data_IF_989901560775
#
_entry.id   IF_989901560775
#
_cell.length_a   1.000
_cell.length_b   1.000
_cell.length_c   1.000
_cell.angle_alpha   90.00
_cell.angle_beta   90.00
_cell.angle_gamma   90.00
#
_symmetry.space_group_name_H-M   'P 1'
#
loop_
_entity.id
_entity.type
_entity.pdbx_description
1 polymer ?
#
# COMPACT_ATOMS: atom_id res chain seq x y z
N UNK A 1 -7.62 -15.22 13.40
CA UNK A 1 -6.30 -14.45 12.81
C UNK A 1 -5.83 -13.50 12.72
N UNK A 2 -4.74 -12.12 13.15
CA UNK A 2 -4.70 -11.18 12.54
C UNK A 2 -3.95 -11.80 10.85
N UNK A 3 -4.23 -10.71 9.93
CA UNK A 3 -3.81 -11.01 9.12
C UNK A 3 -2.02 -11.44 8.83
N UNK A 4 -1.45 -12.16 8.13
CA UNK A 4 0.28 -12.14 8.11
C UNK A 4 0.79 -11.14 7.61
N UNK A 5 0.29 -9.77 7.69
CA UNK A 5 1.16 -8.69 7.19
C UNK A 5 2.53 -8.54 7.16
N UNK A 6 3.85 -8.00 7.05
CA UNK A 6 4.80 -8.19 6.95
C UNK A 6 5.20 -6.96 7.29
N UNK A 7 4.83 -6.16 8.86
CA UNK A 7 4.28 -4.62 8.65
C UNK A 7 6.37 -4.50 9.54
N UNK A 8 7.05 -3.59 9.00
CA UNK A 8 8.42 -2.83 8.88
C UNK A 8 8.41 -1.43 9.30
N UNK A 9 7.90 -0.97 10.45
CA UNK A 9 7.56 0.58 10.65
C UNK A 9 9.59 1.32 10.44
N UNK A 10 10.03 1.95 10.02
CA UNK A 10 11.38 1.88 9.67
C UNK A 10 11.17 4.16 10.39
N UNK A 11 11.78 4.52 11.51
CA UNK A 11 11.49 5.89 11.86
C UNK A 11 12.59 6.41 10.90
N UNK A 12 12.30 7.46 10.22
CA UNK A 12 13.07 8.49 9.67
C UNK A 12 14.19 9.32 10.57
N UNK A 13 15.29 8.98 10.63
CA UNK A 13 16.25 9.27 11.38
C UNK A 13 16.73 10.83 10.96
N UNK A 14 16.00 11.82 12.19
CA UNK A 14 16.71 13.21 12.89
C UNK A 14 15.75 14.16 12.07
N UNK A 15 15.09 14.32 10.85
CA UNK A 15 14.46 15.05 10.77
C UNK A 15 12.69 15.85 10.58
N UNK A 16 11.88 14.39 10.75
CA UNK A 16 10.47 14.82 11.08
C UNK A 16 10.09 13.90 12.39
N UNK A 17 10.00 14.13 13.24
CA UNK A 17 9.75 13.47 14.50
C UNK A 17 8.37 12.98 14.70
N UNK A 18 7.20 13.59 13.77
CA UNK A 18 5.73 12.96 13.68
C UNK A 18 5.59 11.98 12.80
N UNK A 19 6.35 11.73 11.30
CA UNK A 19 6.32 11.29 10.70
C UNK A 19 6.85 9.34 10.07
N UNK A 20 6.15 8.75 10.46
CA UNK A 20 6.73 7.54 10.40
C UNK A 20 6.57 6.74 9.08
N UNK A 21 7.82 5.53 8.70
CA UNK A 21 7.45 5.10 6.98
C UNK A 21 7.10 3.63 7.80
N UNK A 22 5.78 3.11 7.02
CA UNK A 22 5.53 1.69 7.01
C UNK A 22 5.85 1.00 6.04
N UNK A 23 6.74 0.37 5.58
CA UNK A 23 6.56 -0.81 4.95
C UNK A 23 5.98 -1.78 5.17
N UNK A 24 5.07 -2.45 3.87
CA UNK A 24 4.41 -3.74 4.48
C UNK A 24 4.51 -4.57 2.66
N UNK A 25 3.66 -5.46 3.27
CA UNK A 25 3.62 -7.01 2.04
C UNK A 25 2.22 -7.32 2.23
N UNK A 26 1.38 -7.59 0.94
CA UNK A 26 0.10 -8.52 1.20
C UNK A 26 1.09 -9.92 0.74
N UNK A 27 2.00 -10.08 0.60
CA UNK A 27 2.53 -11.46 -0.17
C UNK A 27 2.20 -12.25 -1.41
N UNK A 28 1.51 -11.36 -2.09
CA UNK A 28 1.04 -11.90 -3.60
C UNK A 28 1.27 -10.94 -4.27
N UNK A 29 1.06 -11.16 -5.92
CA UNK A 29 1.16 -9.75 -6.91
C UNK A 29 -0.09 -9.50 -7.15
N UNK A 30 -0.11 -7.96 -7.85
CA UNK A 30 -1.37 -7.41 -8.05
C UNK A 30 -1.42 -7.50 -9.55
N UNK A 31 -2.38 -7.47 -9.95
CA UNK A 31 -2.51 -7.10 -11.68
C UNK A 31 -2.65 -5.67 -11.60
N UNK A 32 -1.81 -4.88 -12.07
CA UNK A 32 -1.47 -3.56 -12.43
C UNK A 32 -2.59 -3.22 -12.89
N UNK A 33 -3.34 -4.09 -14.01
CA UNK A 33 -4.54 -2.94 -14.96
C UNK A 33 -5.58 -3.27 -14.15
N UNK A 34 -6.05 -4.11 -12.95
CA UNK A 34 -6.95 -3.40 -12.35
C UNK A 34 -6.56 -2.78 -11.21
N UNK A 35 -5.44 -2.69 -10.56
CA UNK A 35 -4.90 -2.19 -9.21
C UNK A 35 -4.93 -0.42 -10.01
N UNK A 36 -4.73 -0.08 -11.59
CA UNK A 36 -4.49 1.08 -12.00
C UNK A 36 -5.91 1.72 -12.26
N UNK A 37 -6.99 0.58 -12.51
CA UNK A 37 -8.40 0.84 -12.71
C UNK A 37 -8.75 1.09 -11.88
N UNK A 38 -8.70 0.44 -10.61
CA UNK A 38 -9.13 1.10 -9.00
C UNK A 38 -8.53 2.38 -8.37
N UNK A 39 -7.27 2.49 -8.55
CA UNK A 39 -6.18 4.00 -8.29
C UNK A 39 -6.62 4.59 -8.65
N UNK A 40 -7.25 5.16 -9.81
CA UNK A 40 -7.43 6.18 -10.84
C UNK A 40 -8.64 6.84 -10.00
N UNK A 41 -9.19 6.50 -9.33
CA UNK A 41 -10.86 7.00 -8.41
C UNK A 41 -9.86 7.93 -7.28
N UNK A 42 -8.81 7.25 -7.16
CA UNK A 42 -8.41 8.30 -6.17
C UNK A 42 -7.18 9.57 -6.24
N UNK A 43 -7.87 10.42 -5.42
CA UNK A 43 -6.68 11.62 -5.68
C UNK A 43 -5.39 11.54 -4.87
N UNK A 44 -4.72 12.28 -6.22
CA UNK A 44 -3.00 12.03 -6.00
C UNK A 44 -2.50 10.78 -6.85
N UNK A 45 -3.89 10.01 -7.26
CA UNK A 45 -3.16 8.59 -7.92
C UNK A 45 -2.39 8.94 -8.92
N UNK A 46 -1.08 8.17 -9.09
CA UNK A 46 -0.21 8.15 -10.00
C UNK A 46 -0.24 6.34 -10.23
N UNK A 47 -0.76 6.01 -11.27
CA UNK A 47 -0.19 4.49 -11.70
C UNK A 47 0.68 4.40 -12.69
N UNK A 48 1.52 3.61 -12.97
CA UNK A 48 2.20 3.11 -14.22
C UNK A 48 2.94 1.62 -14.09
N UNK A 49 1.74 1.13 -15.45
CA UNK A 49 1.69 -0.19 -15.85
C UNK A 49 3.72 -0.65 -16.25
N UNK A 50 3.88 0.00 -16.90
CA UNK A 50 5.08 -0.38 -17.22
C UNK A 50 6.58 -0.20 -15.94
N UNK A 51 6.14 0.63 -14.86
CA UNK A 51 6.80 0.13 -13.53
C UNK A 51 6.41 -1.20 -12.98
N UNK A 52 5.22 -1.22 -13.26
CA UNK A 52 4.59 -1.97 -11.82
C UNK A 52 4.28 -1.40 -10.85
N UNK A 53 4.04 0.32 -10.70
CA UNK A 53 3.36 0.78 -9.49
C UNK A 53 2.98 1.92 -9.09
N UNK A 54 1.66 1.84 -8.30
CA UNK A 54 0.91 2.82 -8.10
C UNK A 54 1.12 3.25 -6.68
N UNK A 55 1.04 4.86 -6.70
CA UNK A 55 1.31 5.93 -6.16
C UNK A 55 -0.14 6.50 -6.01
N UNK A 56 -0.70 6.70 -4.58
CA UNK A 56 -2.24 7.52 -4.60
C UNK A 56 -1.64 8.20 -2.88
N UNK A 57 -2.84 9.26 -2.72
CA UNK A 57 -3.11 10.20 -1.76
C UNK A 57 -3.92 9.18 -0.52
N UNK A 58 -4.18 8.23 0.17
CA UNK A 58 -4.78 7.63 1.70
C UNK A 58 -5.04 8.71 2.53
N UNK A 59 -6.29 9.75 2.93
CA UNK A 59 -6.46 10.30 3.79
C UNK A 59 -5.33 11.81 3.59
N UNK A 60 -4.08 11.42 4.92
CA UNK A 60 -3.22 12.16 5.12
C UNK A 60 -1.62 11.45 4.97
N UNK A 61 -1.91 10.38 4.59
CA UNK A 61 -0.55 8.96 4.07
C UNK A 61 -0.66 9.34 2.80
N UNK A 62 0.84 8.74 2.29
CA UNK A 62 0.75 8.82 1.20
C UNK A 62 0.84 7.06 0.75
N UNK A 63 0.41 6.57 0.17
CA UNK A 63 0.70 4.84 -0.33
C UNK A 63 1.64 4.42 -1.48
N UNK A 64 2.31 3.96 -1.65
CA UNK A 64 2.94 3.36 -2.75
C UNK A 64 3.00 1.87 -2.73
N UNK A 65 2.17 1.49 -3.83
CA UNK A 65 2.13 -0.26 -4.08
C UNK A 65 2.55 -0.42 -5.75
N UNK A 66 3.23 -1.34 -5.39
CA UNK A 66 3.97 -2.33 -6.10
C UNK A 66 3.17 -3.53 -6.79
N UNK A 67 3.59 -3.87 -7.84
CA UNK A 67 3.14 -5.17 -8.61
C UNK A 67 3.13 -6.24 -7.82
N UNK A 68 4.34 -6.16 -7.01
CA UNK A 68 5.21 -7.42 -6.42
C UNK A 68 4.48 -7.81 -4.87
N UNK A 69 3.26 -6.71 -4.63
CA UNK A 69 2.54 -6.79 -3.41
C UNK A 69 3.22 -6.15 -2.06
N UNK A 70 4.12 -5.46 -2.52
CA UNK A 70 4.95 -4.46 -1.72
C UNK A 70 3.91 -3.74 -1.33
N UNK A 71 3.75 -2.75 -0.24
CA UNK A 71 3.15 -1.45 -0.30
C UNK A 71 4.11 -0.62 0.99
N UNK A 72 4.51 1.12 0.27
CA UNK A 72 5.38 1.87 1.33
C UNK A 72 4.08 2.95 1.65
N UNK A 73 3.81 2.70 3.17
CA UNK A 73 2.94 3.80 3.97
C UNK A 73 3.72 4.58 4.07
N UNK A 74 3.51 5.91 4.05
CA UNK A 74 4.39 6.74 4.27
C UNK A 74 3.43 7.61 5.09
N UNK A 75 3.97 8.67 5.98
CA UNK A 75 3.03 9.68 7.09
C UNK A 75 2.40 8.95 7.64
N UNK A 76 2.67 7.58 8.44
CA UNK A 76 1.81 6.65 9.39
C UNK A 76 2.04 7.54 10.99
N UNK A 77 1.45 7.31 11.91
CA UNK A 77 1.43 7.36 13.19
C UNK A 77 2.10 6.00 13.72
N UNK A 78 1.64 4.79 13.98
CA UNK A 78 2.04 3.94 14.71
C UNK A 78 1.53 2.73 13.48
N UNK A 79 1.93 1.32 14.37
CA UNK A 79 1.84 0.11 13.81
C UNK A 79 0.02 0.25 13.45
N UNK A 80 -0.69 0.13 14.53
CA UNK A 80 -1.93 -0.31 14.18
C UNK A 80 -3.08 0.66 13.16
N UNK A 81 -2.13 1.81 12.81
CA UNK A 81 -2.26 3.13 11.65
C UNK A 81 -2.15 2.34 10.37
N UNK A 82 -1.03 1.80 10.18
CA UNK A 82 -0.47 1.16 9.09
C UNK A 82 -1.54 -0.28 8.88
N UNK A 83 -1.90 -0.74 9.75
CA UNK A 83 -2.79 -2.38 9.83
C UNK A 83 -4.11 -1.66 9.38
N UNK A 84 -4.48 -0.55 9.73
CA UNK A 84 -6.04 0.06 9.66
C UNK A 84 -6.07 0.00 7.70
N UNK A 85 -4.66 0.40 7.50
CA UNK A 85 -4.32 1.69 6.03
C UNK A 85 -4.49 -0.03 4.80
N UNK A 86 -3.80 -0.78 5.74
CA UNK A 86 -3.36 -1.93 4.62
C UNK A 86 -4.81 -3.25 4.70
N UNK A 87 -5.44 -2.70 5.89
CA UNK A 87 -7.14 -3.74 6.03
C UNK A 87 -8.00 -2.86 4.95
N UNK A 88 -7.58 -1.78 4.75
CA UNK A 88 -8.79 -0.82 4.02
C UNK A 88 -7.95 -0.84 2.32
N UNK A 89 -6.72 -0.82 2.25
CA UNK A 89 -6.06 -1.30 0.88
C UNK A 89 -6.33 -2.61 0.37
N UNK A 90 -6.02 -3.84 1.18
CA UNK A 90 -7.01 -5.02 1.17
C UNK A 90 -7.90 -4.88 0.19
N UNK A 91 -9.35 -4.37 1.17
CA UNK A 91 -10.69 -4.38 0.86
C UNK A 91 -10.91 -3.07 -0.37
N UNK A 92 -9.98 -2.51 -0.64
CA UNK A 92 -10.16 -1.54 -1.72
C UNK A 92 -9.17 -2.66 -3.33
N UNK A 93 -8.73 -2.63 -3.27
CA UNK A 93 -7.40 -4.00 -3.85
C UNK A 93 -7.94 -5.50 -4.21
N UNK A 94 -9.23 -5.75 -3.09
CA UNK A 94 -9.21 -7.00 -3.36
C UNK A 94 -9.85 -7.55 -5.03
N UNK A 95 -10.48 -6.78 -5.59
CA UNK A 95 -10.75 -7.59 -6.81
C UNK A 95 -9.16 -7.35 -7.94
N UNK A 96 -8.49 -6.85 -7.53
CA UNK A 96 -6.95 -6.34 -7.99
C UNK A 96 -5.79 -7.18 -8.09
N UNK A 97 -6.08 -8.44 -6.83
CA UNK A 97 -5.01 -9.50 -6.64
C UNK A 97 -5.02 -10.46 -7.59
N UNK A 98 -4.07 -10.73 -8.11
CA UNK A 98 -3.99 -11.72 -8.92
C UNK A 98 -4.76 -13.31 -8.13
N UNK A 99 -5.74 -13.31 -8.16
CA UNK A 99 -6.55 -14.79 -7.81
C UNK A 99 -5.13 -15.47 -8.21
N UNK A 100 -4.27 -16.91 -7.35
CA UNK A 100 -3.42 -17.95 -7.88
C UNK A 100 -4.70 -18.97 -8.13
N UNK A 101 -5.50 -19.12 -9.32
CA UNK A 101 -6.06 -20.18 -10.09
C UNK A 101 -5.77 -21.08 -9.75
N UNK A 102 -6.19 -21.92 -8.26
CA UNK A 102 -5.83 -23.16 -8.39
C UNK A 102 -6.94 -24.06 -8.96
#
# INVERSE_FOLDING_TARGET
MPPGYSIVITRPCTDAPDRYIAESSFGRRLDMAKACGLARHIPGARCSESLGVAKFDYGEQTVILYQSGRVDLRKIRDESDALAAMAGLERMFAGAFAEEKR
#
